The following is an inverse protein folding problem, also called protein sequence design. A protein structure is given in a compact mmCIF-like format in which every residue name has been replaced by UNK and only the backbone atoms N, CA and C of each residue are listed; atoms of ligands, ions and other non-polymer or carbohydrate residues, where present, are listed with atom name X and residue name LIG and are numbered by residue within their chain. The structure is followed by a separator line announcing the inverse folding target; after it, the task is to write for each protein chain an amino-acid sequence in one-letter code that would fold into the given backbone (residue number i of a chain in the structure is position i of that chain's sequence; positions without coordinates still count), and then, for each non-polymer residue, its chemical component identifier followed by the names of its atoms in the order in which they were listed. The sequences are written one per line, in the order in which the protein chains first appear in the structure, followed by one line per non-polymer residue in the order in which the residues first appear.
data_IF_923207628549
#
_entry.id   IF_923207628549
#
_cell.length_a   1.000
_cell.length_b   1.000
_cell.length_c   1.000
_cell.angle_alpha   90.00
_cell.angle_beta   90.00
_cell.angle_gamma   90.00
#
_symmetry.space_group_name_H-M   'P 1'
#
loop_
_entity.id
_entity.type
_entity.pdbx_description
1 polymer ?
#
# COMPACT_ATOMS: atom_id res chain seq x y z
N UNK A 1 13.87 16.68 -15.63
CA UNK A 1 12.79 16.14 -14.46
C UNK A 1 11.97 17.55 -14.37
N UNK A 2 11.13 17.72 -14.15
CA UNK A 2 10.25 19.02 -14.14
C UNK A 2 10.23 19.66 -12.64
N UNK A 3 10.79 20.97 -12.45
CA UNK A 3 10.77 21.83 -11.32
C UNK A 3 9.24 21.56 -10.10
N UNK A 4 7.85 20.88 -10.60
CA UNK A 4 6.82 20.51 -10.07
C UNK A 4 6.80 18.71 -9.22
N UNK A 5 7.74 17.79 -10.00
CA UNK A 5 8.41 16.70 -9.59
C UNK A 5 8.90 17.15 -8.80
N UNK A 6 10.45 17.67 -8.88
CA UNK A 6 11.49 17.92 -7.55
C UNK A 6 10.25 17.82 -6.21
N UNK A 7 9.68 19.39 -6.48
CA UNK A 7 9.42 19.96 -5.31
C UNK A 7 8.25 18.81 -4.61
N UNK A 8 7.41 17.87 -5.53
CA UNK A 8 6.54 17.13 -4.73
C UNK A 8 7.09 15.93 -3.87
N UNK A 9 8.44 15.25 -4.85
CA UNK A 9 9.17 14.46 -3.80
C UNK A 9 10.00 14.65 -2.50
N UNK A 10 10.54 16.20 -3.16
CA UNK A 10 11.51 16.60 -1.87
C UNK A 10 10.56 16.52 -0.61
N UNK A 11 8.88 17.50 -1.26
CA UNK A 11 8.41 17.49 0.31
C UNK A 11 7.77 16.17 0.82
N UNK A 12 7.45 14.96 0.15
CA UNK A 12 6.95 13.59 0.41
C UNK A 12 8.44 13.01 1.32
N UNK A 13 9.63 13.24 0.63
CA UNK A 13 10.77 12.77 1.57
C UNK A 13 10.56 13.49 3.18
N UNK A 14 10.72 14.78 3.13
CA UNK A 14 10.39 15.43 4.39
C UNK A 14 9.11 15.31 5.24
N UNK A 15 7.99 14.76 4.70
CA UNK A 15 6.73 13.93 5.46
C UNK A 15 7.16 12.49 6.06
N UNK A 16 7.92 11.90 5.09
CA UNK A 16 7.49 10.32 5.13
C UNK A 16 8.14 9.79 6.18
N UNK A 17 9.71 10.68 6.29
CA UNK A 17 10.72 10.82 7.08
C UNK A 17 10.64 11.03 8.64
N UNK A 18 9.59 12.26 9.18
CA UNK A 18 8.74 12.64 9.89
C UNK A 18 8.18 11.80 11.06
N UNK A 19 8.52 11.24 12.16
CA UNK A 19 8.05 10.65 13.00
C UNK A 19 6.70 11.26 14.02
N UNK A 20 6.43 12.60 13.73
CA UNK A 20 5.31 13.29 14.22
C UNK A 20 4.24 12.74 13.24
N UNK A 21 4.32 13.08 12.46
CA UNK A 21 3.42 12.01 11.69
C UNK A 21 2.76 10.68 11.40
N UNK A 22 1.43 10.34 11.54
CA UNK A 22 1.11 9.02 11.72
C UNK A 22 1.04 8.72 10.53
N UNK A 23 0.69 7.12 10.67
CA UNK A 23 -0.46 6.23 9.27
C UNK A 23 -1.02 7.10 8.48
N UNK A 24 -1.81 7.50 9.20
CA UNK A 24 -3.66 8.00 8.84
C UNK A 24 -2.92 9.50 7.66
N UNK A 25 -2.11 10.12 8.28
CA UNK A 25 -1.68 11.23 8.34
C UNK A 25 -0.49 11.20 6.70
N UNK A 26 0.18 9.97 7.05
CA UNK A 26 1.23 10.10 5.68
C UNK A 26 0.52 9.38 4.62
N UNK A 27 -0.82 8.56 4.83
CA UNK A 27 -1.82 8.04 3.50
C UNK A 27 -2.54 9.46 2.71
N UNK A 28 -3.23 10.09 4.01
CA UNK A 28 -3.67 11.30 3.11
C UNK A 28 -2.58 12.56 2.80
N UNK A 29 -1.65 12.71 2.97
CA UNK A 29 -0.36 13.04 2.72
C UNK A 29 -0.25 12.57 0.90
N UNK A 30 0.09 11.38 1.01
CA UNK A 30 0.23 10.83 -0.60
C UNK A 30 -1.24 11.02 -1.07
N UNK A 31 -2.31 10.76 -0.80
CA UNK A 31 -3.78 11.11 -1.47
C UNK A 31 -3.42 12.39 -2.25
N UNK A 32 -3.05 13.91 -1.59
CA UNK A 32 -2.77 14.99 -1.44
C UNK A 32 -2.03 14.83 -2.62
N UNK A 33 -0.61 14.57 -2.80
CA UNK A 33 0.64 14.48 -3.59
C UNK A 33 0.65 13.62 -5.41
N UNK A 34 -0.45 12.81 -4.92
CA UNK A 34 -0.30 12.06 -6.30
C UNK A 34 -1.70 12.60 -6.91
N UNK A 35 -2.96 12.90 -6.25
CA UNK A 35 -4.25 12.49 -7.40
C UNK A 35 -4.98 13.87 -6.80
N UNK A 36 -5.21 14.41 -5.44
CA UNK A 36 -6.40 15.25 -4.38
C UNK A 36 -5.05 16.81 -4.22
N UNK A 37 -4.67 17.47 -5.01
CA UNK A 37 -3.73 18.32 -4.42
C UNK A 37 -4.69 19.50 -3.54
N UNK A 38 -6.08 19.48 -3.23
CA UNK A 38 -6.76 20.31 -2.71
C UNK A 38 -6.91 19.96 -2.24
N UNK A 39 -7.04 18.33 -1.67
CA UNK A 39 -7.43 17.52 -0.31
C UNK A 39 -7.54 17.97 1.40
N UNK A 40 -8.17 18.70 1.95
CA UNK A 40 -8.25 19.05 3.38
C UNK A 40 -8.16 17.81 3.94
N UNK A 41 -6.92 17.20 4.17
CA UNK A 41 -6.21 16.18 5.06
C UNK A 41 -7.29 16.14 6.80
N UNK A 42 -7.08 17.29 7.35
CA UNK A 42 -8.01 17.85 8.29
C UNK A 42 -9.20 17.74 8.86
N UNK A 43 -10.20 17.50 7.47
CA UNK A 43 -11.17 17.38 7.43
C UNK A 43 -11.74 15.58 7.38
N UNK A 44 -10.82 15.11 6.91
CA UNK A 44 -10.62 13.60 6.70
C UNK A 44 -10.55 12.77 7.89
N UNK A 45 -9.11 13.38 8.66
CA UNK A 45 -8.97 13.02 9.76
C UNK A 45 -10.04 13.30 10.67
N UNK A 46 -10.68 14.34 10.82
CA UNK A 46 -11.93 14.44 11.86
C UNK A 46 -12.74 13.21 11.37
N UNK A 47 -13.43 13.14 10.22
CA UNK A 47 -14.25 11.77 9.44
C UNK A 47 -14.03 10.71 10.12
N UNK A 48 -12.93 10.31 10.10
CA UNK A 48 -11.78 9.28 11.17
C UNK A 48 -12.00 9.24 12.41
N UNK A 49 -11.87 10.40 13.01
CA UNK A 49 -11.96 10.59 14.52
C UNK A 49 -13.55 10.05 14.55
N UNK A 50 -14.38 10.64 13.91
CA UNK A 50 -15.68 10.70 14.07
C UNK A 50 -16.40 9.00 14.32
N UNK A 51 -15.89 8.63 13.04
CA UNK A 51 -16.06 6.51 13.00
C UNK A 51 -15.35 5.99 14.14
N UNK A 52 -14.28 6.40 14.95
CA UNK A 52 -13.44 5.85 15.78
C UNK A 52 -14.65 6.29 17.28
N UNK A 53 -14.78 7.42 17.26
CA UNK A 53 -15.64 7.99 18.00
C UNK A 53 -17.03 7.24 18.36
N UNK A 54 -17.83 7.40 17.88
CA UNK A 54 -18.92 5.85 16.72
C UNK A 54 -19.01 5.32 17.37
N UNK A 55 -17.78 4.18 16.84
CA UNK A 55 -17.79 2.88 17.01
C UNK A 55 -17.25 2.97 18.82
N UNK A 56 -16.95 3.41 19.61
CA UNK A 56 -16.43 3.38 20.91
C UNK A 56 -17.86 3.69 22.04
N UNK A 57 -18.55 4.31 21.32
CA UNK A 57 -19.75 4.66 22.22
C UNK A 57 -20.57 3.44 22.03
N UNK A 58 -20.94 2.62 21.18
CA UNK A 58 -21.29 1.33 20.81
C UNK A 58 -20.73 0.45 21.77
N UNK A 59 -20.05 0.22 22.44
CA UNK A 59 -19.24 -0.80 23.63
C UNK A 59 -20.04 -0.56 24.63
N UNK A 60 -20.87 -0.87 25.34
CA UNK A 60 -21.54 -0.62 26.40
C UNK A 60 -21.82 -1.75 27.53
N UNK A 61 -21.33 -3.14 27.25
CA UNK A 61 -21.94 -4.20 28.08
C UNK A 61 -20.45 -5.24 28.17
N UNK A 62 -19.46 -5.13 27.57
CA UNK A 62 -18.04 -5.71 27.61
C UNK A 62 -17.18 -5.57 27.02
N UNK A 63 -15.62 -4.95 27.58
CA UNK A 63 -15.04 -5.11 26.89
C UNK A 63 -13.64 -6.27 26.60
N UNK A 64 -14.80 -7.34 26.48
CA UNK A 64 -14.37 -8.90 25.81
C UNK A 64 -13.71 -8.47 24.53
N UNK A 65 -12.46 -8.76 23.90
CA UNK A 65 -12.02 -8.28 22.84
C UNK A 65 -12.78 -9.07 21.75
N UNK A 66 -12.93 -10.13 21.46
CA UNK A 66 -14.00 -10.94 20.68
C UNK A 66 -15.27 -10.26 20.42
N UNK A 67 -16.03 -9.86 21.43
CA UNK A 67 -17.07 -9.17 21.37
C UNK A 67 -17.05 -7.11 20.57
N UNK A 68 -15.56 -6.93 21.33
CA UNK A 68 -15.44 -5.80 20.56
C UNK A 68 -15.65 -5.76 19.27
N UNK A 69 -14.82 -6.78 18.59
CA UNK A 69 -14.19 -6.95 17.06
C UNK A 69 -15.41 -7.23 16.18
N UNK A 70 -16.46 -8.03 17.14
CA UNK A 70 -17.54 -8.47 16.15
C UNK A 70 -18.63 -7.13 16.34
N UNK A 71 -18.52 -6.06 17.24
CA UNK A 71 -19.38 -4.82 17.18
C UNK A 71 -18.37 -4.15 16.31
N UNK A 72 -17.34 -3.96 16.22
CA UNK A 72 -16.30 -3.51 14.95
C UNK A 72 -16.71 -4.21 13.65
N UNK A 73 -16.88 -5.23 13.27
CA UNK A 73 -17.18 -5.54 12.41
C UNK A 73 -19.11 -5.39 11.70
N UNK A 74 -19.69 -5.44 12.90
CA UNK A 74 -21.10 -5.06 12.74
C UNK A 74 -21.07 -3.34 12.39
N UNK A 75 -20.13 -2.62 13.11
CA UNK A 75 -20.39 -1.44 12.88
C UNK A 75 -19.27 -1.04 11.47
N UNK A 76 -18.69 -0.97 11.15
CA UNK A 76 -17.83 -0.86 9.83
C UNK A 76 -18.50 -1.24 8.51
N UNK A 77 -18.97 -2.43 8.67
CA UNK A 77 -19.32 -3.73 7.60
C UNK A 77 -21.11 -3.57 7.16
N UNK A 78 -22.01 -3.36 8.41
CA UNK A 78 -23.31 -3.68 8.40
C UNK A 78 -23.80 -1.93 8.51
N UNK A 79 -23.24 -1.08 9.30
CA UNK A 79 -23.76 0.13 9.72
C UNK A 79 -23.54 1.27 8.77
N UNK A 80 -21.91 1.22 8.62
CA UNK A 80 -21.31 2.19 8.19
C UNK A 80 -21.11 2.00 6.24
N UNK A 81 -21.35 0.49 6.06
CA UNK A 81 -21.15 -0.14 5.06
C UNK A 81 -20.13 -0.11 4.00
N UNK A 82 -19.45 -0.11 4.45
CA UNK A 82 -17.83 -0.33 4.02
C UNK A 82 -17.43 -1.72 3.38
N UNK A 83 -16.65 -2.05 2.62
CA UNK A 83 -16.77 -2.82 1.43
C UNK A 83 -15.60 -3.20 0.96
N UNK A 84 -15.16 -4.74 0.60
CA UNK A 84 -14.03 -4.99 -0.38
C UNK A 84 -14.31 -4.39 -2.15
N UNK A 85 -13.60 -3.71 -2.41
CA UNK A 85 -13.91 -3.41 -3.87
C UNK A 85 -13.90 -4.81 -4.63
N UNK A 86 -14.57 -6.08 -5.37
CA UNK A 86 -14.36 -6.67 -6.00
C UNK A 86 -14.46 -6.38 -7.73
N UNK A 87 -15.17 -5.49 -7.71
CA UNK A 87 -15.67 -5.10 -8.86
C UNK A 87 -14.66 -4.54 -10.15
N UNK A 88 -13.58 -3.27 -9.19
CA UNK A 88 -12.95 -2.40 -9.71
C UNK A 88 -11.50 -2.72 -8.69
N UNK A 89 -11.42 -4.15 -8.70
CA UNK A 89 -10.02 -3.94 -7.35
C UNK A 89 -8.62 -3.23 -8.12
N UNK A 90 -8.35 -3.25 -8.99
CA UNK A 90 -7.00 -2.25 -9.54
C UNK A 90 -7.33 -0.71 -9.99
N UNK A 91 -8.44 -0.83 -9.50
CA UNK A 91 -8.42 1.01 -9.42
C UNK A 91 -7.40 1.58 -8.46
N UNK A 92 -6.79 2.37 -9.14
CA UNK A 92 -5.86 3.57 -8.24
C UNK A 92 -6.53 4.24 -7.07
N UNK A 93 -7.57 4.75 -7.44
CA UNK A 93 -8.45 5.14 -5.77
C UNK A 93 -8.71 4.60 -4.83
N UNK A 94 -8.52 2.94 -4.96
CA UNK A 94 -8.90 2.66 -3.98
C UNK A 94 -7.53 2.49 -2.86
N UNK A 95 -6.62 2.65 -3.26
CA UNK A 95 -5.10 3.17 -2.58
C UNK A 95 -5.71 4.29 -1.79
N UNK A 96 -6.50 5.73 -1.91
CA UNK A 96 -6.50 6.42 -1.31
C UNK A 96 -7.69 6.94 -0.41
N UNK A 97 -7.14 7.19 1.12
CA UNK A 97 -7.98 6.97 2.13
C UNK A 97 -9.02 7.58 1.90
N UNK A 98 -8.77 8.70 1.56
CA UNK A 98 -10.38 9.66 1.13
C UNK A 98 -11.34 9.04 0.14
N UNK A 99 -10.87 8.66 -0.68
CA UNK A 99 -11.57 8.02 -1.76
C UNK A 99 -12.56 7.13 -1.66
N UNK A 100 -11.80 6.23 -0.36
CA UNK A 100 -12.19 4.78 0.59
C UNK A 100 -12.93 5.23 1.52
N UNK A 101 -13.21 6.64 2.47
CA UNK A 101 -13.43 7.13 3.41
C UNK A 101 -15.56 7.49 2.69
N UNK A 102 -15.42 7.88 1.02
CA UNK A 102 -16.29 8.60 0.89
C UNK A 102 -17.40 7.47 -0.11
N UNK A 103 -16.59 6.71 -0.83
CA UNK A 103 -17.32 6.06 -1.35
C UNK A 103 -17.21 4.29 -0.73
N UNK A 104 -16.99 4.29 0.39
CA UNK A 104 -17.13 3.03 1.05
C UNK A 104 -16.53 1.67 0.85
N UNK A 105 -15.71 1.86 -0.34
CA UNK A 105 -15.13 0.63 -0.51
C UNK A 105 -13.51 1.00 -0.65
N UNK A 106 -12.75 -0.05 -0.49
CA UNK A 106 -11.34 0.13 -0.75
C UNK A 106 -10.86 -2.11 -0.81
N UNK A 107 -9.54 -1.48 -1.16
CA UNK A 107 -8.76 -2.62 -1.24
C UNK A 107 -8.86 -2.96 0.31
N UNK A 108 -7.81 -4.42 0.34
CA UNK A 108 -7.16 -5.09 2.02
C UNK A 108 -6.34 -4.12 2.68
N UNK A 109 -5.43 -3.55 2.01
CA UNK A 109 -4.42 -2.49 2.64
C UNK A 109 -5.26 -1.14 3.39
N UNK A 110 -6.14 -0.71 2.38
CA UNK A 110 -6.60 0.38 3.14
C UNK A 110 -8.40 0.27 4.04
N UNK A 111 -8.48 -1.17 3.39
CA UNK A 111 -9.41 -1.03 4.58
C UNK A 111 -9.10 -1.79 6.40
N UNK A 112 -7.69 -2.44 6.15
CA UNK A 112 -6.93 -2.75 7.29
C UNK A 112 -6.69 -1.69 8.05
N UNK A 113 -5.90 -0.51 7.53
CA UNK A 113 -5.58 1.05 7.69
C UNK A 113 -6.81 1.46 8.33
N UNK A 114 -7.84 1.93 7.92
CA UNK A 114 -9.18 2.33 8.49
C UNK A 114 -9.72 1.33 9.87
N UNK A 115 -9.48 -0.01 9.51
CA UNK A 115 -10.05 -0.73 10.44
C UNK A 115 -9.48 -0.88 12.10
N UNK A 116 -8.35 -0.66 11.90
CA UNK A 116 -7.15 -0.64 13.15
C UNK A 116 -7.27 0.69 13.70
N UNK A 117 -6.62 1.47 12.73
CA UNK A 117 -7.51 3.10 13.14
C UNK A 117 -8.37 3.22 13.89
N UNK A 118 -9.41 2.55 13.35
CA UNK A 118 -11.01 2.74 14.30
C UNK A 118 -10.72 2.29 15.00
N UNK A 119 -10.76 1.15 15.71
CA UNK A 119 -10.36 -0.05 16.73
C UNK A 119 -9.04 0.54 18.13
N UNK A 120 -8.58 1.96 17.50
CA UNK A 120 -7.16 2.20 18.36
C UNK A 120 -8.18 3.12 19.64
N UNK A 121 -9.56 3.67 19.33
CA UNK A 121 -10.30 4.68 19.68
C UNK A 121 -11.09 3.56 21.03
N UNK A 122 -11.40 2.37 21.41
CA UNK A 122 -12.07 1.81 22.08
C UNK A 122 -10.65 0.98 22.64
N UNK A 123 -9.62 1.30 22.72
CA UNK A 123 -8.04 0.37 23.24
C UNK A 123 -8.20 -0.64 22.43
N UNK A 124 -8.49 -1.30 21.44
CA UNK A 124 -8.38 -2.69 20.98
C UNK A 124 -6.78 -2.42 20.03
N UNK A 125 -5.90 -3.30 20.59
CA UNK A 125 -4.92 -3.46 19.60
C UNK A 125 -4.88 -4.08 18.99
N UNK A 126 -5.35 -3.34 17.49
CA UNK A 126 -5.26 -4.57 16.29
C UNK A 126 -3.84 -3.98 15.38
N UNK A 127 -3.02 -5.07 14.97
CA UNK A 127 -1.81 -4.80 14.28
C UNK A 127 -2.14 -5.19 12.76
N UNK A 128 -1.74 -4.57 11.87
CA UNK A 128 -1.29 -4.71 10.18
C UNK A 128 -0.90 -5.39 10.20
N UNK A 129 -0.94 -6.89 9.46
CA UNK A 129 0.11 -8.15 9.26
C UNK A 129 0.22 -8.18 7.41
N UNK A 130 1.83 -7.81 6.32
CA UNK A 130 1.85 -7.76 5.66
C UNK A 130 1.92 -9.26 4.94
N UNK A 131 0.52 -10.07 4.94
CA UNK A 131 0.36 -11.18 4.63
C UNK A 131 1.07 -10.87 3.21
N UNK A 132 1.74 -12.18 2.46
CA UNK A 132 2.02 -12.33 1.28
C UNK A 132 0.39 -12.29 -0.14
N UNK A 133 1.07 -11.39 -1.33
CA UNK A 133 -0.47 -11.07 -1.94
C UNK A 133 -1.78 -10.55 -1.27
N UNK A 134 -1.86 -10.53 0.37
CA UNK A 134 -2.77 -9.92 1.19
C UNK A 134 -2.48 -9.11 2.03
N UNK A 135 -3.60 -8.41 2.59
CA UNK A 135 -2.97 -7.86 4.12
C UNK A 135 -4.08 -8.02 5.25
N UNK A 136 -3.98 -8.46 6.12
CA UNK A 136 -4.97 -8.58 6.86
C UNK A 136 -3.93 -8.35 8.35
N UNK A 137 -5.29 -8.37 9.19
CA UNK A 137 -5.12 -7.87 10.61
C UNK A 137 -5.08 -8.67 11.68
N UNK A 138 -4.49 -8.58 12.82
CA UNK A 138 -3.77 -9.55 14.18
C UNK A 138 -4.31 -9.00 15.19
N UNK A 139 -5.22 -9.85 16.37
CA UNK A 139 -5.07 -9.38 17.34
C UNK A 139 -4.67 -10.16 18.55
N UNK A 140 -3.83 -10.21 19.33
CA UNK A 140 -2.64 -11.02 20.19
C UNK A 140 -2.08 -12.06 19.39
N UNK A 141 -1.79 -13.15 19.25
CA UNK A 141 -0.87 -14.19 19.22
C UNK A 141 -2.44 -15.18 17.76
N UNK A 142 -3.68 -15.35 18.23
CA UNK A 142 -4.41 -16.44 17.67
C UNK A 142 -5.19 -16.04 16.79
N UNK A 143 -5.74 -14.62 16.94
CA UNK A 143 -6.87 -14.06 16.34
C UNK A 143 -6.55 -13.27 14.74
N UNK A 144 -7.02 -14.07 13.81
CA UNK A 144 -6.43 -13.21 12.30
C UNK A 144 -7.52 -12.85 11.58
N UNK A 145 -7.98 -11.55 11.35
CA UNK A 145 -8.90 -10.98 10.57
C UNK A 145 -9.07 -10.56 9.17
N UNK A 146 -9.57 -10.65 8.39
CA UNK A 146 -9.23 -10.31 6.85
C UNK A 146 -10.78 -9.10 6.63
N UNK A 147 -10.31 -7.54 7.07
CA UNK A 147 -11.27 -6.55 6.64
C UNK A 147 -12.33 -6.44 5.44
N UNK A 148 -10.89 -7.07 4.20
CA UNK A 148 -11.66 -6.50 3.07
C UNK A 148 -12.78 -8.20 2.67
N UNK A 149 -12.80 -9.17 3.43
CA UNK A 149 -13.69 -9.63 3.73
C UNK A 149 -14.56 -9.58 4.61
N UNK A 150 -15.36 -8.65 5.23
CA UNK A 150 -15.96 -7.89 6.29
C UNK A 150 -15.68 -8.17 7.70
N UNK A 151 -14.35 -8.63 7.56
CA UNK A 151 -13.50 -8.98 9.22
C UNK A 151 -13.87 -10.44 9.72
N UNK A 152 -14.16 -11.56 8.71
CA UNK A 152 -13.75 -12.46 8.83
C UNK A 152 -12.87 -12.97 9.25
N UNK A 153 -12.90 -14.15 10.17
CA UNK A 153 -11.39 -14.67 11.27
C UNK A 153 -11.07 -15.56 10.13
N UNK A 154 -9.74 -15.92 9.89
CA UNK A 154 -9.10 -16.55 9.32
C UNK A 154 -8.22 -17.62 10.14
N UNK A 155 -8.54 -19.09 9.58
CA UNK A 155 -7.95 -20.16 10.27
C UNK A 155 -6.66 -20.45 9.43
N UNK A 156 -5.65 -21.01 9.39
CA UNK A 156 -4.74 -21.63 9.08
C UNK A 156 -4.64 -22.19 7.73
N UNK A 157 -6.01 -22.78 7.52
CA UNK A 157 -6.08 -23.96 5.65
C UNK A 157 -6.17 -22.66 5.22
N UNK A 158 -7.13 -21.25 5.63
CA UNK A 158 -7.40 -19.64 5.11
C UNK A 158 -6.19 -19.08 4.58
N UNK A 159 -5.42 -19.10 5.44
CA UNK A 159 -4.12 -18.89 5.30
C UNK A 159 -3.13 -19.58 3.44
N UNK A 160 -3.20 -20.80 3.84
CA UNK A 160 -2.99 -21.62 3.07
C UNK A 160 -3.57 -21.71 1.61
N UNK A 161 -4.82 -21.19 1.50
CA UNK A 161 -5.68 -21.28 0.47
C UNK A 161 -5.60 -19.92 -0.78
N UNK A 162 -5.05 -19.23 0.56
CA UNK A 162 -4.27 -17.57 -0.34
C UNK A 162 -3.30 -17.79 -0.53
N UNK A 163 -2.29 -18.57 0.39
CA UNK A 163 -0.54 -18.62 -0.74
C UNK A 163 -0.76 -19.88 -2.06
N UNK A 164 -2.01 -20.75 -1.56
CA UNK A 164 -1.67 -21.78 -3.03
C UNK A 164 -2.40 -20.96 -3.82
N UNK A 165 -3.61 -20.05 -3.77
CA UNK A 165 -3.98 -19.81 -5.27
C UNK A 165 -3.71 -18.34 -6.46
N UNK A 166 -2.34 -17.66 -5.00
CA UNK A 166 -1.47 -16.97 -5.69
C UNK A 166 0.25 -17.29 -6.49
N UNK A 167 0.42 -18.22 -5.46
CA UNK A 167 1.98 -18.81 -5.63
C UNK A 167 1.53 -20.40 -6.28
N UNK A 168 1.03 -21.00 -5.88
CA UNK A 168 0.33 -22.55 -6.36
C UNK A 168 1.57 -23.15 -5.13
N UNK A 169 2.01 -24.34 -4.98
CA UNK A 169 2.92 -25.06 -4.44
C UNK A 169 4.25 -24.06 -4.31
N UNK A 170 4.71 -23.05 -4.78
CA UNK A 170 6.30 -22.61 -4.66
C UNK A 170 6.04 -21.87 -3.41
N UNK A 171 5.24 -21.71 -2.62
CA UNK A 171 5.74 -20.62 -1.15
C UNK A 171 4.54 -21.89 -0.39
N UNK A 172 5.34 -21.93 0.66
CA UNK A 172 4.81 -22.61 2.07
C UNK A 172 4.42 -21.58 2.43
N UNK A 173 3.44 -21.95 4.10
CA UNK A 173 2.97 -21.13 5.13
C UNK A 173 4.34 -21.17 5.81
N UNK A 174 4.55 -19.90 6.81
CA UNK A 174 5.57 -19.25 7.37
C UNK A 174 5.04 -18.36 8.70
N UNK A 175 5.10 -18.60 9.37
CA UNK A 175 4.58 -18.32 10.85
C UNK A 175 5.09 -16.51 10.59
N UNK A 176 6.39 -16.72 10.26
CA UNK A 176 6.79 -15.02 10.23
C UNK A 176 6.00 -14.68 8.92
N UNK A 177 4.98 -14.61 8.53
CA UNK A 177 4.21 -14.29 7.34
C UNK A 177 3.17 -13.39 8.25
N UNK A 178 2.84 -13.83 9.62
CA UNK A 178 1.80 -13.21 10.58
C UNK A 178 2.90 -12.02 11.39
N UNK A 179 4.20 -12.10 10.91
CA UNK A 179 4.41 -10.17 12.16
C UNK A 179 3.60 -8.91 11.59
N UNK A 180 3.66 -8.45 12.44
CA UNK A 180 2.89 -7.17 12.21
C UNK A 180 4.32 -6.48 11.23
N UNK A 181 3.64 -5.57 10.39
CA UNK A 181 4.48 -4.22 9.47
C UNK A 181 4.63 -3.08 9.94
N UNK A 182 5.59 -2.83 9.72
CA UNK A 182 5.93 -1.00 10.53
C UNK A 182 5.04 -0.02 9.42
N UNK A 183 4.64 1.02 9.79
CA UNK A 183 4.31 2.18 8.97
C UNK A 183 5.15 2.35 7.67
N UNK A 184 6.23 2.12 7.72
CA UNK A 184 7.06 2.57 6.28
C UNK A 184 6.65 1.19 5.23
N UNK A 185 6.65 0.50 5.80
CA UNK A 185 6.24 -1.21 5.12
C UNK A 185 5.15 -0.73 4.51
N UNK A 186 4.04 -0.33 5.29
CA UNK A 186 2.44 -0.59 4.76
C UNK A 186 2.42 1.07 3.46
N UNK A 187 3.02 2.15 3.33
CA UNK A 187 3.08 3.36 2.57
C UNK A 187 3.84 2.85 1.53
N UNK A 188 5.22 2.02 1.79
CA UNK A 188 5.52 1.20 0.63
C UNK A 188 5.10 0.25 -0.35
N UNK A 189 4.23 -0.40 0.26
CA UNK A 189 3.23 -1.40 -0.22
C UNK A 189 2.01 -0.41 -1.32
N UNK A 190 1.19 0.44 -0.20
CA UNK A 190 0.46 1.07 -0.99
C UNK A 190 0.99 2.01 -2.04
N UNK A 191 2.55 2.68 -2.01
CA UNK A 191 3.01 3.20 -3.17
C UNK A 191 3.39 1.87 -4.56
N UNK A 192 3.21 1.32 -4.37
CA UNK A 192 3.89 -0.42 -5.06
C UNK A 192 2.23 -0.58 -5.72
N UNK A 193 1.08 -0.70 -5.23
CA UNK A 193 0.09 -0.94 -5.26
C UNK A 193 0.12 -0.07 -6.19
N UNK A 194 -0.30 1.47 -6.17
CA UNK A 194 -0.33 2.61 -7.10
C UNK A 194 0.85 2.65 -8.00
N UNK A 195 2.00 2.17 -8.20
CA UNK A 195 3.10 2.12 -9.24
C UNK A 195 2.47 0.93 -10.47
N UNK A 196 2.17 -0.15 -10.12
CA UNK A 196 1.27 -1.64 -10.43
C UNK A 196 0.29 -0.73 -11.27
N UNK A 197 -1.09 -0.51 -10.43
CA UNK A 197 -2.24 0.36 -11.27
C UNK A 197 -2.12 1.27 -12.43
N UNK A 198 -1.05 2.19 -11.69
CA UNK A 198 -0.52 3.15 -12.87
C UNK A 198 0.29 2.23 -13.62
N UNK A 199 1.23 1.54 -14.08
CA UNK A 199 1.46 1.14 -15.26
C UNK A 199 0.83 -0.27 -16.08
N UNK A 200 0.10 -0.70 -15.50
CA UNK A 200 -1.16 -1.38 -15.91
C UNK A 200 -2.54 -0.84 -16.89
N UNK A 201 -2.29 0.79 -16.18
CA UNK A 201 -3.89 2.03 -17.05
C UNK A 201 -2.37 2.31 -17.81
N UNK A 202 -0.89 2.62 -18.37
CA UNK A 202 0.11 2.95 -18.58
C UNK A 202 0.25 4.82 -18.52
N UNK A 203 -0.25 5.33 -17.50
CA UNK A 203 -0.11 6.45 -17.11
C UNK A 203 1.11 6.23 -16.24
N UNK A 204 2.43 5.90 -16.63
CA UNK A 204 3.78 6.20 -16.69
C UNK A 204 4.25 7.01 -15.91
N UNK A 205 3.96 8.39 -16.25
CA UNK A 205 4.32 9.57 -15.48
C UNK A 205 3.88 9.03 -13.56
N UNK A 206 2.81 8.65 -13.74
CA UNK A 206 2.52 8.83 -12.50
C UNK A 206 2.78 7.44 -11.31
N UNK A 207 3.52 6.29 -12.44
CA UNK A 207 4.04 5.01 -11.62
C UNK A 207 4.98 5.49 -11.50
N UNK A 208 6.23 6.47 -12.05
CA UNK A 208 7.43 6.78 -12.24
C UNK A 208 7.28 7.70 -10.82
N UNK A 209 6.24 8.72 -10.59
CA UNK A 209 6.46 8.96 -9.46
C UNK A 209 6.39 8.43 -8.05
N UNK A 210 5.19 7.31 -8.07
CA UNK A 210 4.95 6.51 -7.45
C UNK A 210 6.12 5.93 -6.38
N UNK A 211 6.95 5.74 -8.06
CA UNK A 211 8.33 4.93 -7.36
C UNK A 211 9.33 5.54 -7.25
N UNK A 212 9.69 6.93 -7.68
CA UNK A 212 10.40 8.33 -6.95
C UNK A 212 10.38 8.25 -5.46
N UNK A 213 8.58 8.15 -4.87
CA UNK A 213 8.21 8.02 -3.60
C UNK A 213 8.89 6.88 -2.60
N UNK A 214 8.17 5.69 -3.41
CA UNK A 214 9.71 4.68 -2.56
C UNK A 214 10.89 4.85 -2.21
N UNK A 215 11.91 5.09 -3.36
CA UNK A 215 13.13 5.34 -3.61
C UNK A 215 13.47 6.54 -2.63
N UNK A 216 12.98 7.00 -2.41
CA UNK A 216 12.96 8.51 -1.53
C UNK A 216 12.76 7.79 0.04
N UNK A 217 12.32 6.35 0.57
CA UNK A 217 12.23 6.02 1.70
C UNK A 217 13.33 4.59 1.87
N UNK A 218 13.78 4.05 0.54
CA UNK A 218 14.39 2.97 0.22
C UNK A 218 15.07 3.33 -0.65
N UNK A 219 16.18 4.13 -0.70
CA UNK A 219 16.86 4.11 -1.71
C UNK A 219 17.83 3.34 -2.26
N UNK A 220 18.08 2.08 -1.37
CA UNK A 220 18.49 1.10 -2.00
C UNK A 220 18.37 -0.10 -2.86
N UNK A 221 17.02 0.24 -2.84
CA UNK A 221 16.13 -0.72 -3.40
C UNK A 221 16.22 -1.42 -4.63
N UNK A 222 17.19 -2.40 -4.99
CA UNK A 222 17.74 -3.40 -6.26
C UNK A 222 16.06 -3.16 -7.33
N UNK A 223 15.53 -3.70 -6.72
CA UNK A 223 13.98 -3.72 -7.60
C UNK A 223 13.10 -2.46 -7.75
N UNK A 224 13.28 -1.64 -7.15
CA UNK A 224 13.14 -0.41 -7.16
C UNK A 224 13.66 0.50 -8.10
N UNK A 225 15.34 0.36 -7.93
CA UNK A 225 15.86 0.93 -9.02
C UNK A 225 16.05 0.44 -10.65
N UNK A 226 15.68 -0.90 -10.55
CA UNK A 226 15.38 -1.45 -11.84
C UNK A 226 14.42 -0.72 -12.65
N UNK A 227 12.91 -1.40 -11.63
CA UNK A 227 11.48 -1.16 -12.05
C UNK A 227 11.98 0.77 -12.50
N UNK A 228 12.85 1.76 -12.11
CA UNK A 228 12.92 2.84 -12.27
C UNK A 228 13.24 3.22 -13.87
N UNK A 229 14.73 2.61 -13.97
CA UNK A 229 15.11 2.30 -15.55
C UNK A 229 14.00 1.99 -16.23
N UNK A 230 13.09 1.30 -16.18
CA UNK A 230 12.42 0.75 -17.04
C UNK A 230 10.85 1.77 -17.38
N UNK A 231 10.56 2.45 -16.08
CA UNK A 231 9.44 3.39 -16.30
C UNK A 231 10.08 4.83 -16.86
N UNK A 232 11.69 5.25 -16.64
CA UNK A 232 12.09 6.21 -17.47
C UNK A 232 12.01 5.85 -19.41
N UNK A 233 12.28 4.50 -19.51
CA UNK A 233 12.28 3.85 -20.90
C UNK A 233 10.55 4.05 -21.23
N UNK A 234 9.39 3.84 -20.59
CA UNK A 234 8.73 4.40 -21.03
C UNK A 234 8.30 5.62 -21.72
N UNK A 235 8.85 6.81 -20.61
CA UNK A 235 8.50 7.89 -20.28
C UNK A 235 9.54 8.60 -21.44
N UNK A 236 10.18 8.21 -22.07
CA UNK A 236 11.58 8.24 -23.10
C UNK A 236 12.42 9.44 -22.31
N UNK A 237 12.68 8.51 -21.30
CA UNK A 237 13.85 9.43 -20.81
C UNK A 237 15.38 8.47 -21.01
N UNK A 238 16.02 8.18 -21.94
CA UNK A 238 16.60 6.95 -22.36
C UNK A 238 17.78 7.21 -21.40
N UNK A 239 18.41 8.30 -21.53
CA UNK A 239 20.04 8.43 -20.76
C UNK A 239 19.53 7.85 -19.05
N UNK A 240 18.41 8.21 -18.26
CA UNK A 240 18.26 8.21 -16.92
C UNK A 240 17.81 6.74 -17.20
N UNK A 241 17.30 6.14 -18.02
CA UNK A 241 16.88 4.79 -18.09
C UNK A 241 17.75 3.83 -18.57
N UNK A 242 18.83 4.00 -18.90
CA UNK A 242 20.88 3.23 -19.06
C UNK A 242 21.29 3.58 -17.66
N UNK A 243 20.92 4.97 -17.15
CA UNK A 243 21.74 4.88 -15.97
C UNK A 243 21.49 3.84 -14.76
N UNK A 244 19.94 4.08 -14.51
CA UNK A 244 19.22 3.11 -13.70
C UNK A 244 19.24 1.60 -13.44
N UNK A 245 19.26 1.23 -14.78
CA UNK A 245 19.48 -0.17 -15.53
C UNK A 245 21.20 -0.59 -15.18
N UNK A 246 21.97 0.34 -15.68
CA UNK A 246 23.46 0.09 -15.37
C UNK A 246 23.51 -0.07 -13.83
N UNK A 247 23.15 0.78 -12.80
CA UNK A 247 22.81 0.40 -11.42
C UNK A 247 22.42 -0.26 -10.95
N UNK A 248 21.22 -1.32 -11.02
CA UNK A 248 20.64 -2.70 -10.92
C UNK A 248 21.66 -3.46 -11.43
N UNK A 249 22.22 -3.54 -12.54
CA UNK A 249 23.42 -4.59 -12.59
C UNK A 249 24.79 -4.66 -11.78
N UNK A 250 24.93 -3.38 -11.33
CA UNK A 250 25.81 -3.56 -10.50
C UNK A 250 25.60 -3.99 -9.28
N UNK A 251 24.27 -3.80 -9.03
CA UNK A 251 23.79 -4.24 -7.62
C UNK A 251 23.56 -5.92 -7.29
N UNK A 252 23.07 -6.38 -8.68
CA UNK A 252 22.45 -7.49 -8.63
C UNK A 252 22.96 -8.46 -10.04
N UNK A 253 23.89 -8.49 -10.02
CA UNK A 253 25.02 -8.61 -11.27
C UNK A 253 24.36 -10.30 -11.86
N UNK A 254 24.21 -10.77 -10.34
CA UNK A 254 23.51 -12.54 -10.71
C UNK A 254 22.03 -12.96 -10.61
N UNK A 255 21.11 -11.42 -10.39
CA UNK A 255 20.07 -11.67 -10.97
C UNK A 255 19.68 -12.34 -12.53
N UNK A 256 18.31 -12.80 -11.81
CA UNK A 256 17.47 -14.06 -13.00
C UNK A 256 16.99 -13.22 -14.00
N UNK A 257 16.80 -12.09 -14.15
CA UNK A 257 16.64 -11.13 -15.03
C UNK A 257 17.53 -10.30 -15.89
N UNK A 258 18.87 -10.45 -15.29
CA UNK A 258 20.07 -9.98 -15.92
C UNK A 258 19.69 -9.94 -17.69
N UNK A 259 19.65 -11.20 -17.99
CA UNK A 259 19.54 -10.84 -19.82
C UNK A 259 18.65 -9.50 -20.15
N UNK A 260 17.69 -10.15 -19.61
CA UNK A 260 16.22 -8.95 -20.27
C UNK A 260 17.01 -8.13 -20.06
N UNK A 261 17.57 -7.24 -18.65
CA UNK A 261 17.80 -6.24 -18.57
C UNK A 261 18.83 -5.76 -19.64
N UNK A 262 19.65 -6.47 -20.20
CA UNK A 262 20.96 -5.94 -20.82
C UNK A 262 20.07 -6.31 -21.89
N UNK A 263 19.28 -6.77 -22.15
CA UNK A 263 18.53 -6.56 -23.60
C UNK A 263 17.93 -5.12 -23.95
N UNK A 264 16.91 -4.71 -22.75
CA UNK A 264 16.49 -3.48 -22.87
C UNK A 264 17.48 -2.30 -22.92
N UNK A 265 18.58 -2.33 -22.39
CA UNK A 265 19.22 -1.15 -22.87
C UNK A 265 20.22 -1.35 -23.84
N UNK A 266 20.56 -2.50 -24.77
CA UNK A 266 21.09 -2.50 -26.09
C UNK A 266 19.46 -1.69 -27.16
N UNK A 267 18.08 -1.92 -26.60
CA UNK A 267 16.83 -1.06 -27.46
C UNK A 267 16.68 -0.02 -27.45
N UNK A 268 17.25 0.39 -25.97
CA UNK A 268 17.29 1.81 -25.78
C UNK A 268 17.93 2.63 -26.80
N UNK A 269 19.54 1.77 -26.60
CA UNK A 269 20.49 2.31 -27.51
C UNK A 269 20.36 3.08 -28.88
N UNK A 270 19.93 1.69 -29.15
CA UNK A 270 19.08 1.79 -30.62
C UNK A 270 18.20 2.67 -30.96
N UNK A 271 17.62 2.80 -29.98
CA UNK A 271 16.46 3.83 -30.35
C UNK A 271 17.01 5.17 -29.92
N UNK A 272 18.07 5.90 -29.17
CA UNK A 272 18.67 6.93 -29.20
C UNK A 272 19.53 7.29 -30.36
N UNK A 273 20.09 6.17 -31.31
CA UNK A 273 20.88 6.29 -32.42
C UNK A 273 20.24 6.59 -33.75
N UNK A 274 18.68 6.56 -33.73
CA UNK A 274 17.89 6.80 -34.97
C UNK A 274 17.22 8.48 -34.61
#
# INVERSE_FOLDING_TARGET
MNEREISLVSEWNSFVSNENYNLIEKCLKLSQILEYPELDTSNEIEKIKELGINFRNRITESKNPTYMISLLNEFLFNVEEFQGDLDDYYNPKNNYLNYVLEEKSGIPITLCILYTEIAKYADLDLRIVGFPSHVIVKYGEDMILDPFNRGRLLELEDLQEILYQNYGDSVEFKVEYLNQISDEKIIIRMLRNLKNSYTDSFAYEMARLCNKMILGIIPDSPDEIRDMGILEEKVKNYDNAIEFLNKYLEMEPNAEDVDFVLELIREIRDKISQ
#
